data_IF_088908886470
#
_entry.id   IF_088908886470
#
_cell.length_a   1.000
_cell.length_b   1.000
_cell.length_c   1.000
_cell.angle_alpha   90.00
_cell.angle_beta   90.00
_cell.angle_gamma   90.00
#
_symmetry.space_group_name_H-M   'P 1'
#
loop_
_entity.id
_entity.type
_entity.pdbx_description
1 polymer ?
#
# COMPACT_ATOMS: atom_id res chain seq x y z
N UNK A 1 -7.96 -11.15 0.41
CA UNK A 1 -7.63 -11.97 1.22
C UNK A 1 -7.56 -11.43 2.94
N UNK A 2 -7.35 -9.92 3.51
CA UNK A 2 -6.91 -9.07 3.96
C UNK A 2 -8.55 -8.59 4.44
N UNK A 3 -9.39 -7.84 3.40
CA UNK A 3 -10.57 -7.87 3.70
C UNK A 3 -11.64 -9.00 4.46
N UNK A 4 -11.19 -10.51 4.29
CA UNK A 4 -11.91 -11.32 4.61
C UNK A 4 -11.31 -12.09 6.10
N UNK A 5 -10.61 -11.11 6.41
CA UNK A 5 -10.18 -11.70 8.13
C UNK A 5 -8.73 -12.37 7.86
N UNK A 6 -8.56 -13.15 6.64
CA UNK A 6 -7.25 -14.01 6.46
C UNK A 6 -5.96 -13.50 6.78
N UNK A 7 -5.91 -12.38 7.18
CA UNK A 7 -4.23 -11.44 7.90
C UNK A 7 -4.64 -11.41 9.34
N UNK A 8 -5.40 -10.68 10.23
CA UNK A 8 -5.50 -10.56 10.93
C UNK A 8 -7.33 -11.20 12.00
N UNK A 9 -7.38 -12.27 11.22
CA UNK A 9 -8.03 -13.16 12.26
C UNK A 9 -9.74 -12.49 11.69
N UNK A 10 -10.94 -13.29 11.59
CA UNK A 10 -11.98 -13.47 11.28
C UNK A 10 -12.90 -12.61 11.64
N UNK A 11 -12.47 -11.80 12.78
CA UNK A 11 -13.10 -10.85 13.60
C UNK A 11 -12.83 -9.12 13.95
N UNK A 12 -11.67 -8.91 13.35
CA UNK A 12 -10.78 -8.10 13.01
C UNK A 12 -10.98 -6.88 11.91
N UNK A 13 -11.98 -5.84 12.46
CA UNK A 13 -11.86 -4.73 10.92
C UNK A 13 -10.72 -4.30 10.80
N UNK A 14 -10.89 -3.77 9.38
CA UNK A 14 -9.73 -3.32 8.49
C UNK A 14 -10.28 -2.05 7.82
N UNK A 15 -9.02 -0.61 8.12
CA UNK A 15 -9.50 0.18 6.53
C UNK A 15 -8.24 -0.57 5.94
N UNK A 16 -8.50 -0.20 4.32
CA UNK A 16 -7.15 -0.62 3.46
C UNK A 16 -6.69 0.83 2.67
N UNK A 17 -5.74 1.17 3.09
CA UNK A 17 -4.89 2.10 2.40
C UNK A 17 -3.82 1.23 1.27
N UNK A 18 -4.72 2.02 -0.12
CA UNK A 18 -4.16 1.66 -1.33
C UNK A 18 -3.28 2.53 -1.92
N UNK A 19 -1.93 2.51 -2.14
CA UNK A 19 -0.92 3.45 -2.57
C UNK A 19 -0.78 2.52 -3.66
N UNK A 20 -0.59 3.46 -4.76
CA UNK A 20 -0.16 3.05 -6.09
C UNK A 20 0.62 4.99 -6.82
N UNK A 21 1.05 4.95 -7.83
CA UNK A 21 1.56 6.13 -8.57
C UNK A 21 0.72 6.60 -8.82
N UNK A 22 0.80 7.96 -9.68
CA UNK A 22 -0.15 8.50 -10.20
C UNK A 22 -0.56 8.13 -11.92
N UNK A 23 0.19 7.53 -12.65
CA UNK A 23 -0.35 7.11 -13.83
C UNK A 23 -1.26 6.03 -13.64
N UNK A 24 -1.16 5.04 -12.51
CA UNK A 24 -2.53 4.27 -12.24
C UNK A 24 -3.73 4.20 -11.26
N UNK A 25 -3.50 5.82 -11.30
CA UNK A 25 -4.63 5.90 -10.03
C UNK A 25 -5.98 5.85 -10.45
N UNK A 26 -6.67 5.80 -11.80
CA UNK A 26 -7.76 5.40 -12.37
C UNK A 26 -8.07 3.68 -11.69
N UNK A 27 -7.03 3.02 -12.05
CA UNK A 27 -7.27 1.58 -12.29
C UNK A 27 -6.64 1.05 -10.64
N UNK A 28 -6.26 2.20 -9.33
CA UNK A 28 -6.40 1.95 -8.14
C UNK A 28 -8.11 2.34 -7.00
N UNK A 29 -8.49 3.32 -8.55
CA UNK A 29 -10.04 3.78 -7.88
C UNK A 29 -11.35 2.77 -8.09
N UNK A 30 -10.84 2.13 -9.45
CA UNK A 30 -11.58 0.85 -9.94
C UNK A 30 -11.40 -0.74 -8.96
N UNK A 31 -10.38 -0.55 -8.49
CA UNK A 31 -10.17 -1.87 -7.42
C UNK A 31 -11.00 -1.37 -5.72
N UNK A 32 -10.92 0.18 -5.86
CA UNK A 32 -11.59 0.54 -4.78
C UNK A 32 -13.07 0.35 -4.62
N UNK A 33 -13.73 0.53 -5.95
CA UNK A 33 -15.22 0.18 -6.12
C UNK A 33 -15.68 -1.06 -5.91
N UNK A 34 -14.83 -1.99 -6.55
CA UNK A 34 -14.99 -3.49 -6.77
C UNK A 34 -14.61 -4.22 -4.75
N UNK A 35 -14.12 -3.46 -4.59
CA UNK A 35 -13.69 -4.08 -2.46
C UNK A 35 -15.03 -2.98 -1.80
N UNK A 36 -15.57 -2.55 -2.57
CA UNK A 36 -16.81 -1.82 -2.00
C UNK A 36 -18.53 -2.80 -2.80
N UNK A 37 -18.25 -3.10 -3.54
CA UNK A 37 -18.92 -3.35 -4.17
C UNK A 37 -19.13 -5.45 -3.62
N UNK A 38 -17.77 -5.90 -3.13
CA UNK A 38 -17.59 -7.08 -2.49
C UNK A 38 -18.24 -7.57 -1.43
N UNK A 39 -19.00 -6.12 -0.84
CA UNK A 39 -19.21 -6.15 0.58
C UNK A 39 -18.86 -6.32 1.89
N UNK A 40 -17.31 -6.77 2.16
CA UNK A 40 -16.87 -7.61 2.70
C UNK A 40 -17.10 -7.18 4.14
N UNK A 41 -17.59 -7.70 5.43
CA UNK A 41 -17.93 -6.97 6.80
C UNK A 41 -16.67 -6.64 7.08
N UNK A 42 -15.38 -6.82 7.68
CA UNK A 42 -14.66 -6.63 8.38
C UNK A 42 -14.25 -5.23 7.39
N UNK A 43 -14.40 -4.99 6.21
CA UNK A 43 -14.23 -3.73 5.62
C UNK A 43 -14.89 -2.54 6.13
N UNK A 44 -14.17 -1.37 6.88
CA UNK A 44 -14.67 -0.46 7.48
C UNK A 44 -14.47 0.53 6.33
N UNK A 45 -13.69 1.07 5.81
CA UNK A 45 -13.17 1.93 4.61
C UNK A 45 -11.99 1.33 3.68
N UNK A 46 -12.07 1.89 2.70
CA UNK A 46 -10.80 2.11 1.74
C UNK A 46 -10.31 3.71 1.27
N UNK A 47 -8.94 4.00 1.47
CA UNK A 47 -8.18 4.67 1.07
C UNK A 47 -7.64 4.55 -0.27
N UNK A 48 -7.69 4.76 -1.52
CA UNK A 48 -6.99 4.88 -2.71
C UNK A 48 -6.24 6.11 -3.32
N UNK A 49 -4.82 6.14 -3.09
CA UNK A 49 -4.10 7.50 -3.31
C UNK A 49 -3.10 7.02 -3.99
N UNK A 50 -2.49 8.05 -4.64
CA UNK A 50 -0.93 8.26 -4.94
C UNK A 50 -0.49 9.27 -4.00
N UNK A 51 -0.80 10.15 -3.34
CA UNK A 51 0.02 11.06 -2.08
C UNK A 51 0.61 9.73 -0.96
N UNK A 52 1.56 9.79 -0.43
CA UNK A 52 2.40 8.58 0.25
C UNK A 52 1.91 9.86 1.72
N UNK A 53 2.10 10.58 1.97
CA UNK A 53 1.24 10.95 3.30
C UNK A 53 0.04 10.85 3.54
N UNK A 54 -0.99 10.72 2.99
CA UNK A 54 -2.49 10.08 2.40
C UNK A 54 -2.39 8.61 3.05
N UNK A 55 -1.27 8.13 2.08
CA UNK A 55 -1.39 6.48 2.20
C UNK A 55 -0.85 5.81 3.89
N UNK A 56 0.11 6.58 4.37
CA UNK A 56 0.79 5.97 5.54
C UNK A 56 0.53 7.01 6.57
N UNK A 57 -0.72 7.80 6.46
CA UNK A 57 -1.62 8.68 7.86
C UNK A 57 -2.10 7.37 8.55
N UNK A 58 -1.68 7.32 9.94
CA UNK A 58 -2.29 6.86 10.66
C UNK A 58 -2.48 5.06 10.43
N UNK A 59 -1.64 4.58 9.95
CA UNK A 59 -1.37 3.34 9.84
C UNK A 59 -1.13 2.13 10.73
N UNK A 60 -1.58 0.86 10.94
CA UNK A 60 -1.07 0.09 11.59
C UNK A 60 -0.30 -0.79 11.29
N UNK A 61 -0.13 -1.44 10.12
CA UNK A 61 0.52 -2.56 9.41
C UNK A 61 1.01 -1.54 7.66
N UNK A 62 1.90 -2.14 7.73
CA UNK A 62 2.17 -1.51 6.17
C UNK A 62 2.79 -3.12 5.58
N UNK A 63 2.35 -3.28 4.39
CA UNK A 63 2.47 -4.50 3.17
C UNK A 63 3.10 -3.93 1.85
N UNK A 64 4.51 -3.70 1.68
CA UNK A 64 5.29 -2.92 0.75
C UNK A 64 5.26 -4.23 -0.59
N UNK A 65 4.65 -4.65 -1.06
CA UNK A 65 4.35 -5.44 -2.50
C UNK A 65 5.02 -4.71 -3.74
N UNK A 66 5.54 -3.85 -4.02
CA UNK A 66 6.33 -3.34 -5.08
C UNK A 66 7.88 -2.75 -5.45
N UNK A 67 8.01 -3.01 -6.18
CA UNK A 67 9.65 -2.80 -6.68
C UNK A 67 9.65 -2.24 -8.20
N UNK A 68 10.70 -1.61 -8.40
CA UNK A 68 10.96 -1.57 -9.49
C UNK A 68 11.91 -3.08 -10.38
N UNK A 69 11.23 -3.44 -11.21
CA UNK A 69 11.61 -4.92 -12.16
C UNK A 69 12.68 -4.50 -12.65
N UNK A 70 13.41 -4.98 -13.34
CA UNK A 70 14.86 -5.24 -13.99
C UNK A 70 14.47 -5.03 -15.14
N UNK A 71 14.57 -4.24 -15.88
CA UNK A 71 14.56 -3.88 -17.64
C UNK A 71 15.85 -4.65 -17.94
N UNK A 72 15.77 -5.34 -19.37
CA UNK A 72 16.66 -6.08 -20.47
C UNK A 72 18.13 -4.68 -20.36
N UNK A 73 19.01 -5.42 -20.31
CA UNK A 73 20.58 -4.91 -20.30
C UNK A 73 20.67 -3.20 -19.04
N UNK A 74 19.46 -4.04 -18.14
CA UNK A 74 20.08 -3.32 -16.72
C UNK A 74 20.81 -3.94 -15.84
N UNK A 75 21.70 -3.43 -15.14
CA UNK A 75 22.80 -4.08 -13.97
C UNK A 75 21.95 -4.56 -12.95
N UNK A 76 22.50 -5.31 -12.27
CA UNK A 76 21.67 -5.54 -10.76
C UNK A 76 21.55 -4.37 -10.00
N UNK A 77 23.12 -3.05 -9.82
CA UNK A 77 23.50 -2.25 -8.80
C UNK A 77 22.37 -1.46 -8.82
N UNK A 78 22.30 -0.83 -11.19
CA UNK A 78 21.20 0.31 -11.03
C UNK A 78 19.74 -0.07 -10.70
N UNK A 79 19.30 -1.33 -11.07
CA UNK A 79 18.05 -2.04 -10.60
C UNK A 79 17.96 -1.61 -8.63
N UNK A 80 18.69 -1.88 -8.13
CA UNK A 80 18.90 -2.41 -6.43
C UNK A 80 19.17 -0.36 -5.99
N UNK A 81 19.74 0.27 -6.90
CA UNK A 81 19.69 1.77 -6.76
C UNK A 81 18.37 2.62 -6.68
N UNK A 82 17.85 2.18 -7.83
CA UNK A 82 15.70 2.59 -7.92
C UNK A 82 15.21 1.92 -6.65
N UNK A 83 15.23 0.87 -6.55
CA UNK A 83 14.38 0.25 -5.88
C UNK A 83 14.83 0.65 -3.83
N UNK A 84 16.20 1.21 -4.10
CA UNK A 84 16.49 1.50 -2.93
C UNK A 84 15.97 3.39 -2.45
N UNK A 85 16.12 4.12 -3.46
CA UNK A 85 15.50 5.53 -3.18
C UNK A 85 14.01 5.24 -3.50
N UNK A 86 13.05 4.60 -4.13
CA UNK A 86 12.07 4.75 -3.90
C UNK A 86 11.69 3.97 -2.70
N UNK A 87 12.27 2.97 -1.87
CA UNK A 87 11.97 2.67 -0.63
C UNK A 87 12.43 3.70 0.62
N UNK A 88 13.40 4.60 0.25
CA UNK A 88 13.69 5.39 1.10
C UNK A 88 12.30 6.54 1.34
N UNK A 89 11.53 6.60 0.20
CA UNK A 89 10.46 7.91 0.47
C UNK A 89 9.55 7.44 1.24
N UNK A 90 9.25 6.02 0.53
CA UNK A 90 8.19 5.70 1.38
C UNK A 90 8.36 4.98 3.40
N UNK A 91 9.27 4.62 3.49
CA UNK A 91 10.28 4.26 4.78
C UNK A 91 10.62 5.93 5.82
N UNK A 92 10.28 7.02 5.24
CA UNK A 92 10.97 8.08 5.93
C UNK A 92 9.14 8.62 5.78
N UNK A 93 8.07 8.35 4.82
CA UNK A 93 6.38 8.76 5.09
C UNK A 93 6.02 7.82 5.96
N UNK A 94 6.28 6.55 6.41
CA UNK A 94 5.56 5.63 7.53
C UNK A 94 6.64 6.24 8.73
N UNK A 95 8.07 6.34 8.95
CA UNK A 95 8.26 7.28 10.08
C UNK A 95 7.48 8.20 11.19
N UNK A 96 7.44 9.24 9.70
CA UNK A 96 6.48 10.52 10.13
C UNK A 96 4.83 10.64 10.44
N UNK A 97 4.18 9.79 10.09
CA UNK A 97 2.83 9.94 9.60
C UNK A 97 2.16 7.98 10.06
N UNK A 98 2.83 7.17 10.10
CA UNK A 98 2.08 6.08 10.19
C UNK A 98 1.91 5.75 11.73
N UNK A 99 1.39 4.66 12.79
CA UNK A 99 0.98 4.79 14.08
C UNK A 99 2.39 4.68 14.55
N UNK A 100 2.38 4.76 16.03
CA UNK A 100 3.79 4.53 16.97
C UNK A 100 4.53 3.28 16.85
N UNK A 101 3.35 2.20 16.85
CA UNK A 101 4.00 0.69 16.90
C UNK A 101 3.24 0.15 15.14
N UNK A 102 3.12 0.67 13.79
CA UNK A 102 3.51 0.42 13.18
C UNK A 102 4.44 -1.23 12.47
N UNK A 103 3.64 -1.70 12.26
CA UNK A 103 4.28 -3.25 11.85
C UNK A 103 5.01 -3.32 9.93
#
# INVERSE_FOLDING_TARGET
>A
MIARGAMLGPDQPVILHLLDNPQTIEVLDALRMELVDAAFPLLKGVVATSDLFRACTDVNIVVMLWGFLRKDGMDRREMISKNVSLHKAQASAIEKHAAPNCK
#
